data_IF_845704342734
#
_entry.id   IF_845704342734
#
_cell.length_a   1.000
_cell.length_b   1.000
_cell.length_c   1.000
_cell.angle_alpha   90.00
_cell.angle_beta   90.00
_cell.angle_gamma   90.00
#
_symmetry.space_group_name_H-M   'P 1'
#
loop_
_entity.id
_entity.type
_entity.pdbx_description
1 polymer ?
#
# COMPACT_ATOMS: atom_id res chain seq x y z
N UNK A 1 25.78 -5.81 -25.23
CA UNK A 1 26.58 -6.61 -23.92
C UNK A 1 27.10 -6.07 -22.82
N UNK A 2 27.20 -4.86 -22.18
CA UNK A 2 27.63 -4.69 -21.47
C UNK A 2 27.62 -3.38 -20.46
N UNK A 3 25.95 -3.32 -20.22
CA UNK A 3 25.55 -2.32 -19.51
C UNK A 3 24.30 -2.72 -18.53
N UNK A 4 24.19 -3.95 -18.43
CA UNK A 4 23.08 -4.47 -17.62
C UNK A 4 23.85 -4.76 -15.70
N UNK A 5 25.33 -4.80 -15.66
CA UNK A 5 25.80 -5.18 -14.75
C UNK A 5 26.79 -3.78 -13.54
N UNK A 6 26.28 -2.90 -13.83
CA UNK A 6 26.02 -1.75 -13.00
C UNK A 6 25.59 -1.26 -12.00
N UNK A 7 24.49 -2.07 -12.31
CA UNK A 7 23.18 -1.67 -11.07
C UNK A 7 22.68 -2.51 -9.97
N UNK A 8 23.67 -3.70 -10.08
CA UNK A 8 23.91 -4.24 -8.82
C UNK A 8 24.93 -4.17 -7.62
N UNK A 9 25.53 -2.97 -7.97
CA UNK A 9 26.44 -2.85 -6.60
C UNK A 9 26.27 -2.11 -5.63
N UNK A 10 25.16 -1.50 -5.48
CA UNK A 10 24.53 -0.59 -4.47
C UNK A 10 24.03 -0.90 -3.09
N UNK A 11 23.69 -2.61 -3.26
CA UNK A 11 22.45 -3.16 -2.24
C UNK A 11 23.58 -3.62 -1.63
N UNK A 12 24.44 -2.57 -0.60
CA UNK A 12 24.61 -3.14 0.76
C UNK A 12 23.73 -3.79 1.81
N UNK A 13 23.47 -4.77 1.65
CA UNK A 13 22.85 -5.53 2.73
C UNK A 13 22.67 -4.94 3.96
N UNK A 14 21.53 -4.59 4.50
CA UNK A 14 21.61 -4.13 5.80
C UNK A 14 21.51 -5.50 6.53
N UNK A 15 22.83 -5.85 7.04
CA UNK A 15 22.86 -6.28 8.15
C UNK A 15 21.96 -6.53 9.03
N UNK A 16 21.12 -7.22 10.19
CA UNK A 16 19.76 -7.21 10.77
C UNK A 16 20.37 -5.93 11.75
N UNK A 17 19.92 -4.96 11.66
CA UNK A 17 19.45 -3.87 12.79
C UNK A 17 19.73 -4.41 14.40
N UNK A 18 20.03 -4.56 15.08
CA UNK A 18 19.85 -5.36 15.92
C UNK A 18 18.24 -4.73 17.05
N UNK A 19 17.17 -5.57 16.63
CA UNK A 19 16.30 -5.14 17.17
C UNK A 19 16.09 -4.58 18.31
N UNK A 20 15.61 -3.00 18.82
CA UNK A 20 15.34 -2.61 19.95
C UNK A 20 15.11 -3.60 21.49
N UNK A 21 16.01 -3.94 22.66
CA UNK A 21 15.45 -4.54 23.44
C UNK A 21 14.90 -3.89 24.50
N UNK A 22 14.03 -4.33 25.89
CA UNK A 22 14.03 -3.76 27.27
C UNK A 22 15.29 -3.08 27.94
N UNK A 23 16.39 -3.72 27.48
CA UNK A 23 17.78 -3.39 27.90
C UNK A 23 18.27 -1.75 27.61
N UNK A 24 17.70 -1.79 25.91
CA UNK A 24 17.53 -0.05 26.00
C UNK A 24 16.82 0.79 26.12
N UNK A 25 15.91 0.30 26.93
CA UNK A 25 15.35 1.30 27.75
C UNK A 25 15.62 1.87 29.46
N UNK A 26 16.65 1.18 29.47
CA UNK A 26 17.30 1.60 31.13
C UNK A 26 18.12 2.75 31.04
N UNK A 27 17.46 3.17 31.92
CA UNK A 27 18.02 4.53 32.70
C UNK A 27 18.51 4.05 34.44
N UNK A 28 20.00 4.64 34.04
CA UNK A 28 20.68 4.64 35.63
C UNK A 28 20.16 5.57 36.58
N UNK A 29 19.48 4.99 37.53
CA UNK A 29 18.89 5.96 38.34
C UNK A 29 19.68 6.00 39.77
N UNK A 30 19.26 7.04 40.99
CA UNK A 30 20.07 6.00 42.51
C UNK A 30 19.01 5.10 42.49
N UNK A 31 19.62 4.55 43.37
CA UNK A 31 18.83 3.26 44.44
C UNK A 31 18.99 3.77 45.37
N UNK A 32 18.30 2.86 46.41
CA UNK A 32 18.19 2.60 48.13
C UNK A 32 18.50 1.41 48.20
N UNK A 33 18.96 1.14 49.15
CA UNK A 33 19.41 -0.32 49.79
C UNK A 33 17.67 -0.69 51.03
N UNK A 34 17.45 -1.58 51.06
CA UNK A 34 16.37 -2.24 52.27
C UNK A 34 16.41 -1.61 53.38
N UNK A 35 17.63 -1.11 53.95
CA UNK A 35 18.51 -0.73 55.24
C UNK A 35 18.26 0.57 55.15
N UNK A 36 18.48 1.48 54.20
CA UNK A 36 18.16 3.23 53.76
C UNK A 36 16.96 3.52 54.54
N UNK A 37 16.75 4.64 55.16
CA UNK A 37 15.75 4.91 55.95
C UNK A 37 15.14 6.20 54.37
N UNK A 38 13.63 6.47 55.28
CA UNK A 38 12.54 7.54 54.75
C UNK A 38 13.71 8.97 54.08
N UNK A 39 14.24 9.21 55.40
CA UNK A 39 15.18 10.66 55.18
C UNK A 39 16.18 10.17 53.61
N UNK A 40 16.42 9.20 53.56
CA UNK A 40 17.41 8.72 52.35
C UNK A 40 16.90 9.26 51.15
N UNK A 41 15.48 8.32 50.96
CA UNK A 41 14.55 8.73 50.37
C UNK A 41 13.90 10.05 49.90
N UNK A 42 14.09 10.72 50.55
CA UNK A 42 13.46 12.10 50.59
C UNK A 42 14.43 13.05 49.97
N UNK A 43 15.87 12.89 50.18
CA UNK A 43 17.22 13.58 49.93
C UNK A 43 16.87 13.40 48.79
N UNK A 44 17.27 11.90 47.98
CA UNK A 44 17.47 11.71 46.94
C UNK A 44 15.91 12.25 46.13
N UNK A 45 14.54 11.80 46.03
CA UNK A 45 13.99 12.75 45.26
C UNK A 45 13.79 14.23 45.20
N UNK A 46 14.65 14.95 46.22
CA UNK A 46 14.47 16.56 46.81
C UNK A 46 16.04 16.91 45.45
N UNK A 47 17.09 15.57 45.46
CA UNK A 47 17.99 15.95 44.41
C UNK A 47 17.92 16.04 43.20
N UNK A 48 17.00 14.91 42.50
CA UNK A 48 16.55 14.41 41.27
C UNK A 48 14.77 14.68 41.16
N UNK A 49 14.66 16.09 41.09
CA UNK A 49 13.10 16.26 40.52
C UNK A 49 12.53 15.67 39.57
N UNK A 50 13.54 15.23 38.85
CA UNK A 50 12.76 14.58 37.14
C UNK A 50 12.45 13.19 37.36
N UNK A 51 13.34 12.63 38.79
CA UNK A 51 12.57 11.19 39.22
C UNK A 51 11.43 10.75 39.53
N UNK A 52 10.76 9.75 38.46
CA UNK A 52 9.04 9.25 39.24
C UNK A 52 8.99 8.09 40.40
N UNK A 53 10.39 7.34 40.16
CA UNK A 53 10.66 6.10 41.47
C UNK A 53 11.92 6.27 41.61
N UNK A 54 12.48 5.78 42.74
CA UNK A 54 13.34 4.70 43.29
C UNK A 54 13.19 3.34 43.29
N UNK A 55 13.77 2.54 42.83
CA UNK A 55 14.48 1.31 42.82
C UNK A 55 14.97 1.04 44.22
N UNK A 56 14.39 -0.30 44.91
CA UNK A 56 14.98 -0.90 46.43
C UNK A 56 15.66 -1.80 45.49
N UNK A 57 17.28 -1.87 45.87
CA UNK A 57 18.00 -2.95 45.60
C UNK A 57 18.90 -3.06 46.82
N UNK A 58 19.09 -4.86 47.02
CA UNK A 58 19.55 -5.44 48.04
C UNK A 58 21.07 -6.36 46.97
N UNK A 59 22.00 -5.62 47.21
CA UNK A 59 23.07 -6.56 46.26
C UNK A 59 23.16 -6.25 45.09
N UNK A 60 22.71 -7.16 44.39
CA UNK A 60 22.40 -6.85 42.78
C UNK A 60 20.79 -6.84 42.56
N UNK A 61 20.36 -7.87 43.08
CA UNK A 61 18.74 -8.24 42.97
C UNK A 61 17.95 -7.09 43.57
N UNK A 62 17.11 -6.93 42.26
CA UNK A 62 15.86 -5.44 42.43
C UNK A 62 14.88 -5.74 43.79
N UNK A 63 14.53 -4.87 44.61
CA UNK A 63 13.44 -5.60 45.83
C UNK A 63 12.23 -5.20 44.99
N UNK A 64 12.11 -3.76 45.06
CA UNK A 64 10.48 -3.01 44.92
C UNK A 64 11.04 -1.87 43.99
N UNK A 65 10.31 -1.12 44.37
CA UNK A 65 9.86 0.32 43.49
C UNK A 65 9.19 1.45 44.67
N UNK A 66 9.88 2.52 45.09
CA UNK A 66 9.20 3.70 45.79
C UNK A 66 9.00 4.57 45.00
N UNK A 67 7.59 5.07 44.63
CA UNK A 67 6.77 6.12 43.96
C UNK A 67 6.65 6.70 44.21
N UNK A 68 7.11 8.53 44.02
CA UNK A 68 7.68 9.28 44.60
C UNK A 68 6.05 9.99 44.74
N UNK A 69 4.83 10.01 44.41
CA UNK A 69 3.92 10.53 44.32
C UNK A 69 3.22 9.47 45.55
N UNK A 70 3.36 8.66 46.15
CA UNK A 70 2.94 7.67 46.78
C UNK A 70 3.43 8.18 48.11
N UNK A 71 4.97 7.97 48.20
CA UNK A 71 5.78 8.63 49.51
C UNK A 71 5.37 9.91 49.49
N UNK A 72 5.79 10.82 48.92
CA UNK A 72 5.41 12.35 49.16
C UNK A 72 4.01 12.52 49.86
N UNK A 73 2.78 11.64 48.89
CA UNK A 73 1.96 11.61 49.77
C UNK A 73 1.49 11.58 51.32
N UNK A 74 2.19 9.97 51.55
CA UNK A 74 2.07 9.34 52.93
C UNK A 74 3.00 10.21 53.98
N UNK A 75 3.97 10.86 53.55
CA UNK A 75 4.84 12.01 54.07
C UNK A 75 4.55 12.79 54.59
N UNK A 76 3.62 13.53 53.64
CA UNK A 76 2.57 15.08 54.02
C UNK A 76 1.78 15.08 55.06
N UNK A 77 1.16 13.65 55.37
CA UNK A 77 0.28 13.46 56.61
C UNK A 77 0.75 13.86 58.06
N UNK A 78 -0.15 14.69 58.71
CA UNK A 78 0.04 15.04 60.22
C UNK A 78 0.47 13.44 60.61
N UNK A 79 2.01 14.14 61.15
CA UNK A 79 2.95 13.16 62.27
C UNK A 79 3.53 12.15 61.63
N UNK A 80 3.07 11.81 60.45
CA UNK A 80 3.60 10.38 59.48
C UNK A 80 5.53 10.97 59.43
N UNK A 81 6.08 11.62 58.87
CA UNK A 81 7.09 12.05 58.72
C UNK A 81 7.74 11.91 60.27
N UNK A 82 7.84 12.23 60.99
CA UNK A 82 8.42 11.90 62.53
C UNK A 82 8.65 10.67 62.65
N UNK A 83 6.91 9.82 62.36
CA UNK A 83 7.13 8.58 62.88
C UNK A 83 8.26 7.63 62.13
N UNK A 84 8.24 7.89 60.71
CA UNK A 84 8.34 7.12 59.66
C UNK A 84 9.89 7.49 59.53
N UNK A 85 10.60 8.71 59.21
CA UNK A 85 11.66 9.25 58.80
C UNK A 85 13.07 8.92 59.09
N UNK A 86 13.25 7.71 59.69
CA UNK A 86 14.01 7.09 60.37
C UNK A 86 14.24 5.89 60.39
N UNK A 87 12.80 5.31 59.98
CA UNK A 87 12.22 3.77 59.42
C UNK A 87 12.80 3.32 58.18
N UNK A 88 13.54 2.10 57.86
CA UNK A 88 13.80 1.49 56.84
C UNK A 88 12.77 1.80 55.68
N UNK A 89 13.00 2.35 54.50
CA UNK A 89 12.30 2.89 53.19
C UNK A 89 11.52 1.89 52.37
N UNK A 90 11.66 0.19 52.74
CA UNK A 90 10.93 -0.86 52.55
C UNK A 90 9.34 -0.40 53.21
N UNK A 91 9.15 0.59 53.85
CA UNK A 91 7.72 0.77 54.60
C UNK A 91 6.87 1.40 53.29
N UNK A 92 7.30 1.91 52.58
CA UNK A 92 6.71 2.54 50.90
C UNK A 92 6.78 1.92 49.73
N UNK A 93 7.99 1.23 49.47
CA UNK A 93 7.90 0.32 48.95
C UNK A 93 7.04 -0.96 48.14
N UNK A 94 6.83 -0.31 46.77
CA UNK A 94 6.03 -1.48 46.39
C UNK A 94 7.15 -3.23 45.96
N UNK A 95 6.27 -3.58 46.72
CA UNK A 95 7.11 -5.02 46.64
C UNK A 95 6.59 -5.93 45.50
N UNK A 96 5.77 -5.29 44.30
CA UNK A 96 5.22 -6.00 42.89
C UNK A 96 4.99 -5.15 41.83
N UNK A 97 6.20 -4.34 41.47
CA UNK A 97 6.29 -3.80 40.08
C UNK A 97 6.92 -5.05 39.29
N UNK A 98 5.94 -4.24 38.04
CA UNK A 98 6.38 -4.97 36.91
C UNK A 98 8.14 -5.14 36.55
N UNK A 99 8.55 -6.12 36.67
CA UNK A 99 9.71 -6.32 36.39
C UNK A 99 9.93 -6.92 34.63
N UNK A 100 10.72 -6.28 33.55
CA UNK A 100 11.04 -7.05 32.68
C UNK A 100 12.48 -7.54 32.24
N UNK A 101 12.71 -8.40 31.39
CA UNK A 101 13.78 -9.01 31.84
C UNK A 101 14.48 -8.13 30.04
N UNK A 102 15.41 -7.89 30.32
CA UNK A 102 16.75 -7.38 29.22
C UNK A 102 16.60 -7.47 28.20
N UNK A 103 16.44 -8.90 27.90
CA UNK A 103 16.23 -9.48 26.19
C UNK A 103 14.98 -9.69 25.44
N UNK A 104 13.64 -8.66 26.44
CA UNK A 104 12.48 -8.64 25.67
C UNK A 104 12.49 -7.60 24.81
N UNK A 105 11.54 -8.03 23.73
CA UNK A 105 11.27 -7.42 22.49
C UNK A 105 10.45 -5.78 23.16
N UNK A 106 10.86 -4.61 22.28
CA UNK A 106 10.25 -3.24 22.91
C UNK A 106 8.41 -3.65 22.81
N UNK A 107 8.03 -3.91 21.47
CA UNK A 107 6.42 -4.70 20.99
C UNK A 107 6.05 -5.55 22.21
N UNK A 108 7.24 -6.78 22.66
CA UNK A 108 6.40 -7.30 24.12
C UNK A 108 6.56 -6.94 25.28
N UNK A 109 7.86 -5.75 25.41
CA UNK A 109 7.71 -4.95 27.01
C UNK A 109 6.62 -3.78 26.74
N UNK A 110 6.13 -3.27 25.49
CA UNK A 110 4.97 -2.40 25.91
C UNK A 110 3.84 -2.92 25.92
N UNK A 111 3.69 -4.50 25.48
CA UNK A 111 2.60 -5.10 25.58
C UNK A 111 2.47 -5.32 27.28
N UNK A 112 3.26 -5.43 28.22
CA UNK A 112 3.82 -6.11 29.64
C UNK A 112 3.42 -4.68 29.97
N UNK A 113 4.09 -3.74 30.16
CA UNK A 113 3.42 -2.53 30.76
C UNK A 113 1.53 -2.15 30.26
N UNK A 114 1.41 -2.18 29.29
CA UNK A 114 -0.34 -2.46 29.12
C UNK A 114 -1.14 -3.08 29.59
N UNK A 115 -0.78 -4.45 29.49
CA UNK A 115 -1.33 -5.77 30.23
C UNK A 115 -1.38 -5.38 31.86
N UNK A 116 -0.31 -4.66 32.55
CA UNK A 116 0.12 -4.55 33.94
C UNK A 116 -1.47 -3.95 34.64
N UNK A 117 -0.94 -4.96 36.07
CA UNK A 117 -2.39 -4.19 36.96
C UNK A 117 -1.10 -2.97 37.62
N UNK A 118 -0.18 -2.92 37.94
CA UNK A 118 0.64 -2.21 38.30
C UNK A 118 0.45 -0.64 37.23
N UNK A 119 0.71 0.58 37.86
CA UNK A 119 0.75 1.59 36.76
C UNK A 119 2.26 1.52 36.41
N UNK A 120 2.85 0.68 35.79
CA UNK A 120 4.23 1.08 35.21
C UNK A 120 4.23 2.18 34.21
N UNK A 121 3.53 2.27 33.60
CA UNK A 121 3.36 3.35 32.21
C UNK A 121 4.26 4.41 33.25
N UNK A 122 2.69 4.86 34.19
CA UNK A 122 3.47 6.49 34.63
C UNK A 122 4.71 5.90 35.63
N UNK A 123 4.37 4.96 36.78
CA UNK A 123 5.34 4.87 37.89
C UNK A 123 6.49 4.53 37.10
N UNK A 124 6.90 3.98 35.75
CA UNK A 124 8.10 2.66 35.66
C UNK A 124 8.03 1.34 35.86
N UNK A 125 8.58 0.76 35.50
CA UNK A 125 9.49 -0.80 35.93
C UNK A 125 11.07 -0.57 35.85
N UNK A 126 11.07 -2.42 36.53
CA UNK A 126 12.32 -2.12 36.67
C UNK A 126 12.95 -3.28 35.38
N UNK A 127 14.03 -2.99 34.71
CA UNK A 127 14.70 -4.40 33.79
C UNK A 127 15.70 -4.87 34.62
N UNK A 128 15.52 -6.54 34.44
CA UNK A 128 16.95 -7.68 34.75
C UNK A 128 17.19 -7.84 33.93
N UNK A 129 19.07 -8.96 34.24
CA UNK A 129 19.20 -9.61 33.50
C UNK A 129 19.31 -11.07 33.88
N UNK A 130 18.56 -11.80 34.45
CA UNK A 130 17.79 -13.28 35.18
C UNK A 130 17.75 -12.23 36.60
N UNK A 131 18.77 -12.15 37.72
CA UNK A 131 18.52 -12.00 38.97
C UNK A 131 19.48 -10.57 39.07
N UNK A 132 19.66 -9.73 38.16
CA UNK A 132 20.61 -8.54 38.21
C UNK A 132 20.31 -7.41 37.90
N UNK A 133 19.95 -6.28 38.79
CA UNK A 133 19.16 -5.15 38.28
C UNK A 133 20.00 -4.87 37.30
N UNK A 134 19.51 -4.23 36.10
CA UNK A 134 20.03 -3.04 35.01
C UNK A 134 19.86 -1.86 35.43
N UNK A 135 18.73 -1.27 35.54
CA UNK A 135 17.98 -0.29 35.66
C UNK A 135 16.62 -0.16 35.43
N UNK A 136 15.87 1.19 35.70
CA UNK A 136 14.44 1.64 36.04
C UNK A 136 13.95 1.88 34.15
N UNK A 137 13.26 1.17 33.68
CA UNK A 137 12.56 1.62 32.06
C UNK A 137 10.93 2.96 32.38
N UNK A 138 11.10 3.67 31.80
CA UNK A 138 10.26 4.68 31.94
C UNK A 138 8.67 4.82 30.49
N UNK A 139 7.73 4.91 30.84
CA UNK A 139 6.74 4.83 29.93
C UNK A 139 6.92 5.98 28.58
N UNK A 140 7.26 6.97 28.83
CA UNK A 140 7.34 7.90 28.23
C UNK A 140 8.47 7.45 26.93
N UNK A 141 9.34 6.83 27.82
CA UNK A 141 10.80 6.32 26.17
C UNK A 141 10.28 5.09 25.75
N UNK A 142 9.83 4.14 26.63
CA UNK A 142 8.54 3.28 25.94
C UNK A 142 8.12 3.60 24.64
N UNK A 143 7.12 4.59 24.76
CA UNK A 143 6.01 5.25 23.83
C UNK A 143 7.06 5.85 22.43
N UNK A 144 7.83 6.46 23.02
CA UNK A 144 9.05 7.34 21.99
C UNK A 144 9.74 6.13 21.48
N UNK A 145 10.08 5.18 22.02
CA UNK A 145 10.78 4.18 21.40
C UNK A 145 9.60 2.77 20.22
N UNK A 146 9.05 2.70 20.79
CA UNK A 146 7.92 2.14 19.92
C UNK A 146 7.60 3.20 18.56
N UNK A 147 6.77 4.15 18.97
CA UNK A 147 6.85 5.52 17.73
C UNK A 147 7.88 4.96 16.50
N UNK A 148 9.21 5.14 16.84
CA UNK A 148 10.47 5.10 16.72
C UNK A 148 10.36 3.78 15.68
N UNK A 149 10.20 2.57 16.31
CA UNK A 149 10.32 1.55 15.67
C UNK A 149 9.19 1.82 14.79
N UNK A 150 8.32 1.27 14.47
CA UNK A 150 6.76 1.29 13.73
C UNK A 150 6.87 2.77 13.00
N UNK A 151 7.92 3.60 13.01
CA UNK A 151 8.04 4.21 11.76
C UNK A 151 9.46 3.87 11.10
N UNK A 152 9.89 3.14 11.40
CA UNK A 152 11.55 2.76 10.75
C UNK A 152 10.85 1.32 10.14
N UNK A 153 9.96 0.80 10.45
CA UNK A 153 8.88 -0.32 10.07
C UNK A 153 8.05 0.01 8.85
N UNK A 154 7.41 1.35 9.00
CA UNK A 154 6.80 1.89 7.90
C UNK A 154 7.56 2.12 6.79
N UNK A 155 8.93 3.16 7.06
CA UNK A 155 9.80 3.11 5.85
C UNK A 155 10.29 2.43 5.30
N UNK A 156 10.80 1.41 6.15
CA UNK A 156 10.81 0.13 4.93
C UNK A 156 9.96 -0.80 3.75
N UNK A 157 9.04 -0.56 4.88
CA UNK A 157 7.39 -1.53 3.81
C UNK A 157 7.40 -0.55 3.10
N UNK A 158 7.20 0.80 2.42
CA UNK A 158 7.36 2.06 1.62
C UNK A 158 8.66 2.11 0.51
N UNK A 159 9.62 2.33 1.06
CA UNK A 159 10.50 1.82 0.29
C UNK A 159 10.70 0.54 -0.56
N UNK A 160 10.40 -0.53 -0.15
CA UNK A 160 9.74 -1.98 -1.15
C UNK A 160 8.98 -1.58 -1.81
N UNK A 161 7.70 -0.96 -1.69
CA UNK A 161 6.53 -0.68 -2.57
C UNK A 161 6.90 0.86 -3.78
N UNK A 162 7.79 1.47 -3.27
CA UNK A 162 8.51 2.74 -4.07
C UNK A 162 9.47 1.28 -5.40
N UNK A 163 9.93 0.68 -4.61
CA UNK A 163 10.80 -0.06 -5.51
C UNK A 163 10.08 -0.80 -6.95
N UNK A 164 8.80 -1.31 -6.27
CA UNK A 164 8.00 -2.22 -7.16
C UNK A 164 7.14 -0.90 -8.09
N UNK A 165 6.97 0.31 -7.90
CA UNK A 165 6.47 1.11 -9.11
C UNK A 165 7.50 1.36 -9.77
N UNK A 166 8.85 1.66 -9.43
CA UNK A 166 9.93 1.51 -10.17
C UNK A 166 9.89 0.74 -11.53
N UNK A 167 10.42 -0.79 -11.11
CA UNK A 167 9.52 -1.94 -11.76
C UNK A 167 8.44 -1.70 -12.86
N UNK A 168 7.07 -1.52 -12.09
CA UNK A 168 5.82 -1.37 -12.91
C UNK A 168 5.99 -0.04 -13.87
N UNK A 169 6.16 0.78 -13.49
CA UNK A 169 6.53 2.21 -14.87
C UNK A 169 7.73 1.83 -15.61
N UNK A 170 8.71 0.69 -15.45
CA UNK A 170 9.18 0.89 -16.46
C UNK A 170 8.74 -0.70 -17.45
N UNK A 171 7.97 -1.48 -16.74
CA UNK A 171 7.34 -2.69 -17.80
C UNK A 171 6.15 -1.63 -18.55
N UNK A 172 5.27 -0.33 -18.30
CA UNK A 172 4.56 -0.10 -19.23
C UNK A 172 5.52 0.99 -19.83
N UNK A 173 6.40 1.60 -19.71
CA UNK A 173 7.26 2.49 -20.36
C UNK A 173 7.59 2.07 -21.92
N UNK A 174 7.89 0.92 -22.16
CA UNK A 174 8.19 0.49 -23.85
C UNK A 174 6.79 0.48 -24.53
N UNK A 175 6.08 0.29 -23.70
CA UNK A 175 4.42 0.58 -24.42
C UNK A 175 3.80 1.92 -24.86
N UNK A 176 4.29 3.11 -23.80
CA UNK A 176 4.25 4.02 -24.18
C UNK A 176 4.51 4.46 -25.05
N UNK A 177 6.33 4.00 -25.43
CA UNK A 177 7.13 4.53 -26.35
C UNK A 177 6.88 4.14 -27.53
N UNK A 178 6.20 3.06 -27.85
CA UNK A 178 5.38 2.63 -28.91
C UNK A 178 4.45 3.06 -29.16
N UNK A 179 3.44 3.39 -28.72
CA UNK A 179 2.32 4.34 -28.09
C UNK A 179 2.48 5.47 -29.10
N UNK A 180 3.46 6.43 -28.82
CA UNK A 180 3.74 7.79 -29.41
C UNK A 180 4.02 7.55 -30.83
N UNK A 181 4.89 6.48 -30.76
CA UNK A 181 5.68 6.22 -32.10
C UNK A 181 4.93 5.72 -33.51
N UNK A 182 3.96 4.76 -33.14
CA UNK A 182 3.14 4.10 -33.94
C UNK A 182 1.82 5.10 -33.87
N UNK A 183 1.29 5.52 -33.21
CA UNK A 183 0.12 6.24 -32.93
C UNK A 183 0.20 7.85 -32.43
N UNK A 184 0.52 8.55 -33.55
CA UNK A 184 1.65 9.93 -32.97
C UNK A 184 0.16 10.77 -32.23
N UNK A 185 -1.19 10.70 -32.85
CA UNK A 185 -2.18 11.08 -32.09
C UNK A 185 -2.65 10.58 -31.11
N UNK A 186 -2.04 9.88 -30.27
CA UNK A 186 -2.55 9.21 -29.20
C UNK A 186 -2.56 9.76 -27.84
N UNK A 187 -3.11 9.46 -26.98
CA UNK A 187 -2.55 9.41 -25.16
C UNK A 187 -3.05 8.27 -24.56
N UNK A 188 -1.91 7.84 -23.92
CA UNK A 188 -2.32 7.15 -22.71
C UNK A 188 -2.18 7.65 -21.36
N UNK A 189 -2.88 7.96 -20.10
CA UNK A 189 -3.11 8.07 -18.86
C UNK A 189 -2.92 6.63 -18.15
N UNK A 190 -1.99 6.86 -17.18
CA UNK A 190 -2.21 5.88 -16.27
C UNK A 190 -2.11 6.20 -14.85
N UNK A 191 -2.79 6.24 -13.93
CA UNK A 191 -2.69 7.07 -12.65
C UNK A 191 -2.99 5.84 -11.74
N UNK A 192 -2.35 5.03 -11.14
CA UNK A 192 -2.51 4.36 -9.93
C UNK A 192 -3.28 4.90 -8.79
N UNK A 193 -4.08 4.41 -7.80
CA UNK A 193 -4.57 4.70 -6.98
C UNK A 193 -3.59 5.29 -5.52
N UNK A 194 -2.79 4.19 -5.49
CA UNK A 194 -1.74 4.42 -4.53
C UNK A 194 -0.29 4.23 -4.75
N UNK A 195 0.64 3.50 -4.61
CA UNK A 195 2.26 3.76 -5.28
C UNK A 195 2.30 2.47 -6.29
N UNK A 196 1.36 1.59 -6.23
CA UNK A 196 1.57 0.85 -7.32
C UNK A 196 -0.02 0.36 -7.87
N UNK A 197 -0.33 0.49 -8.92
CA UNK A 197 -1.73 -0.61 -9.07
C UNK A 197 -2.54 -1.52 -10.01
N UNK A 198 -3.51 -1.84 -10.25
CA UNK A 198 -3.98 -3.01 -10.85
C UNK A 198 -4.21 -2.86 -12.00
N UNK A 199 -4.38 -1.34 -12.94
CA UNK A 199 -4.64 -0.87 -14.19
C UNK A 199 -3.21 -1.35 -15.09
N UNK A 200 -2.79 -1.73 -16.03
CA UNK A 200 -2.10 -1.62 -17.07
C UNK A 200 -2.82 -1.47 -18.61
N UNK A 201 -1.53 -1.14 -19.30
CA UNK A 201 -1.64 -1.18 -20.41
C UNK A 201 -0.27 -2.07 -21.21
N UNK A 202 -0.79 -2.36 -22.75
CA UNK A 202 0.53 -2.90 -23.61
C UNK A 202 -0.18 -2.11 -25.27
N UNK A 203 0.93 -1.81 -25.40
CA UNK A 203 1.17 -1.61 -27.06
C UNK A 203 2.29 -2.62 -27.25
N UNK A 204 2.03 -3.11 -28.53
CA UNK A 204 2.84 -4.54 -29.61
C UNK A 204 2.68 -3.52 -31.15
N UNK A 205 3.92 -3.69 -31.44
CA UNK A 205 3.97 -3.06 -33.13
C UNK A 205 3.77 -4.80 -33.63
N UNK A 206 3.39 -4.73 -35.04
CA UNK A 206 3.45 -5.72 -36.40
C UNK A 206 3.77 -4.87 -37.26
N UNK A 207 3.82 -6.17 -38.42
CA UNK A 207 4.34 -5.64 -39.80
C UNK A 207 2.45 -4.83 -40.63
N UNK A 208 1.69 -5.20 -39.62
CA UNK A 208 0.61 -4.95 -40.48
C UNK A 208 -0.41 -3.80 -39.76
N UNK A 209 0.30 -3.26 -38.74
CA UNK A 209 -0.26 -2.32 -37.73
C UNK A 209 -0.26 -2.82 -35.92
N UNK A 210 -1.51 -1.80 -35.12
CA UNK A 210 -0.67 -2.05 -33.70
C UNK A 210 -1.88 -2.49 -32.93
N UNK A 211 -1.18 -3.12 -31.77
CA UNK A 211 -1.91 -3.93 -30.95
C UNK A 211 -1.92 -3.13 -29.43
N UNK A 212 -3.32 -3.08 -28.83
CA UNK A 212 -3.31 -2.38 -28.11
C UNK A 212 -4.39 -2.67 -27.26
N UNK A 213 -3.64 -3.16 -25.63
CA UNK A 213 -4.58 -3.21 -24.70
C UNK A 213 -4.45 -2.45 -23.85
N UNK A 214 -5.80 -2.37 -23.18
CA UNK A 214 -6.05 -1.69 -21.41
C UNK A 214 -6.50 -3.22 -20.57
N UNK A 215 -6.41 -3.20 -19.37
CA UNK A 215 -7.08 -4.02 -18.39
C UNK A 215 -7.06 -3.06 -17.33
N UNK A 216 -7.77 -3.69 -16.19
CA UNK A 216 -8.29 -3.12 -14.69
C UNK A 216 -8.10 -4.06 -14.33
N UNK A 217 -7.24 -5.07 -13.53
CA UNK A 217 -6.98 -5.93 -12.59
C UNK A 217 -7.72 -5.50 -11.23
N UNK A 218 -8.76 -7.07 -10.69
CA UNK A 218 -9.18 -6.78 -9.01
C UNK A 218 -7.91 -6.33 -7.92
N UNK A 219 -8.11 -5.23 -7.21
CA UNK A 219 -7.33 -4.79 -6.24
C UNK A 219 -6.75 -3.84 -6.54
N UNK A 220 -6.45 -3.07 -5.26
CA UNK A 220 -5.31 -1.78 -6.34
C UNK A 220 -3.93 -1.97 -5.24
N UNK A 221 -3.15 -0.93 -5.20
CA UNK A 221 -1.92 -1.06 -4.30
C UNK A 221 -1.02 -2.48 -5.04
N UNK A 222 0.26 -3.07 -3.75
CA UNK A 222 0.62 -4.22 -4.06
C UNK A 222 -0.06 -5.44 -4.85
N UNK A 223 -1.40 -5.94 -4.43
CA UNK A 223 -2.04 -7.04 -4.43
C UNK A 223 -2.30 -6.86 -6.26
N UNK A 224 -3.21 -5.60 -6.40
CA UNK A 224 -3.07 -4.93 -7.94
C UNK A 224 -2.31 -5.39 -8.76
N UNK A 225 -1.01 -4.85 -8.55
CA UNK A 225 0.71 -4.88 -9.23
C UNK A 225 1.06 -6.24 -9.51
N UNK A 226 0.54 -7.37 -8.42
CA UNK A 226 1.21 -8.49 -8.84
C UNK A 226 -0.17 -9.11 -10.04
N UNK A 227 -1.12 -8.50 -9.62
CA UNK A 227 -2.05 -9.38 -10.90
C UNK A 227 -1.51 -8.64 -12.67
N UNK A 228 -1.34 -7.22 -12.35
CA UNK A 228 -0.95 -6.83 -13.60
C UNK A 228 0.52 -7.45 -14.04
N UNK A 229 1.18 -7.74 -13.30
CA UNK A 229 2.98 -8.55 -13.50
C UNK A 229 2.16 -10.09 -14.33
N UNK A 230 1.69 -10.19 -13.70
CA UNK A 230 0.58 -12.08 -14.02
C UNK A 230 0.33 -11.61 -15.14
N UNK A 231 -0.45 -11.04 -15.65
CA UNK A 231 -1.56 -11.13 -16.60
C UNK A 231 -0.86 -10.13 -17.97
N UNK A 232 0.02 -9.32 -17.79
CA UNK A 232 0.77 -8.52 -18.74
C UNK A 232 1.80 -9.74 -19.41
N UNK A 233 2.40 -10.43 -18.21
CA UNK A 233 3.28 -11.44 -18.80
C UNK A 233 2.88 -12.56 -20.03
N UNK A 234 1.61 -12.78 -19.26
CA UNK A 234 0.59 -14.21 -20.10
C UNK A 234 0.64 -13.09 -20.90
N UNK A 235 -0.34 -12.21 -21.05
CA UNK A 235 -0.52 -11.35 -22.86
C UNK A 235 0.69 -11.34 -23.90
N UNK A 236 1.80 -10.98 -23.06
CA UNK A 236 3.26 -10.47 -23.76
C UNK A 236 3.63 -12.09 -24.78
N UNK A 237 3.32 -13.34 -24.15
CA UNK A 237 3.50 -14.15 -24.65
C UNK A 237 2.92 -15.11 -25.52
N UNK A 238 1.28 -14.79 -25.10
CA UNK A 238 0.24 -15.12 -25.67
C UNK A 238 0.06 -14.30 -27.64
N UNK A 239 0.57 -12.80 -27.65
CA UNK A 239 0.59 -11.97 -28.45
C UNK A 239 1.81 -12.93 -29.65
N UNK A 240 2.67 -13.01 -28.68
CA UNK A 240 4.42 -13.68 -30.03
C UNK A 240 3.74 -14.99 -30.25
N UNK A 241 2.49 -15.71 -29.64
CA UNK A 241 2.87 -16.84 -29.98
C UNK A 241 1.74 -17.18 -30.95
N UNK A 242 0.43 -16.16 -31.07
CA UNK A 242 -0.88 -16.51 -31.72
C UNK A 242 -1.10 -15.37 -32.32
N UNK A 243 0.02 -14.31 -32.17
CA UNK A 243 0.10 -12.72 -33.32
C UNK A 243 -1.36 -11.94 -32.51
N UNK A 244 -1.95 -10.88 -32.93
CA UNK A 244 -2.71 -9.88 -32.56
C UNK A 244 -4.23 -9.71 -33.43
N UNK A 245 -3.89 -11.05 -34.59
CA UNK A 245 -5.69 -11.09 -35.46
C UNK A 245 -6.89 -10.92 -34.63
N UNK A 246 -6.71 -12.37 -33.51
CA UNK A 246 -8.04 -12.38 -32.92
C UNK A 246 -7.68 -12.02 -31.50
N UNK A 247 -7.85 -10.71 -30.91
CA UNK A 247 -7.95 -10.46 -29.46
C UNK A 247 -9.13 -11.08 -28.73
N UNK A 248 -10.51 -11.62 -28.62
CA UNK A 248 -11.41 -12.99 -28.64
C UNK A 248 -10.39 -14.09 -27.92
N UNK A 249 -9.40 -14.79 -29.13
CA UNK A 249 -8.60 -15.96 -28.45
C UNK A 249 -7.81 -15.77 -27.21
N UNK A 250 -6.64 -14.04 -27.32
CA UNK A 250 -6.07 -13.81 -26.75
C UNK A 250 -6.59 -13.85 -25.50
N UNK A 251 -8.17 -12.88 -25.24
CA UNK A 251 -8.53 -12.96 -23.51
C UNK A 251 -8.95 -14.73 -23.62
N UNK A 252 -9.28 -15.56 -24.22
CA UNK A 252 -9.49 -16.52 -23.65
C UNK A 252 -8.50 -17.27 -23.31
N UNK A 253 -7.18 -17.04 -23.87
CA UNK A 253 -5.94 -17.62 -23.51
C UNK A 253 -5.34 -17.32 -22.17
N UNK A 254 -5.88 -15.25 -22.38
CA UNK A 254 -5.35 -15.18 -20.75
C UNK A 254 -6.45 -15.62 -19.76
N UNK A 255 -7.69 -15.84 -19.77
CA UNK A 255 -8.46 -16.64 -18.86
C UNK A 255 -7.92 -18.19 -17.87
N UNK A 256 -7.55 -18.75 -19.38
CA UNK A 256 -6.75 -19.93 -18.72
C UNK A 256 -5.26 -19.78 -17.59
N UNK A 257 -4.91 -18.83 -18.60
CA UNK A 257 -3.13 -18.59 -17.53
C UNK A 257 -3.74 -18.22 -16.44
N UNK A 258 -4.43 -16.86 -16.27
CA UNK A 258 -4.74 -16.57 -14.88
C UNK A 258 -5.07 -17.83 -14.05
N UNK A 259 -6.27 -18.13 -14.26
CA UNK A 259 -6.86 -19.17 -13.33
C UNK A 259 -6.00 -20.75 -13.05
N UNK A 260 -4.62 -21.07 -14.40
CA UNK A 260 -3.71 -21.58 -13.85
C UNK A 260 -2.71 -21.07 -12.81
N UNK A 261 -2.62 -20.06 -13.06
CA UNK A 261 -1.26 -19.32 -12.28
C UNK A 261 -1.97 -19.26 -10.39
N UNK A 262 -3.66 -19.00 -10.44
CA UNK A 262 -3.87 -18.61 -8.99
C UNK A 262 -4.37 -19.81 -8.17
N UNK A 263 -4.68 -21.09 -9.27
CA UNK A 263 -4.78 -22.35 -8.96
C UNK A 263 -5.98 -22.19 -8.67
N UNK A 264 -6.73 -21.68 -9.44
CA UNK A 264 -8.57 -21.66 -9.55
C UNK A 264 -9.13 -22.71 -10.54
N UNK A 265 -8.25 -23.76 -11.12
CA UNK A 265 -8.07 -24.76 -11.66
C UNK A 265 -7.77 -26.00 -11.34
N UNK A 266 -8.90 -27.00 -10.70
CA UNK A 266 -8.74 -28.17 -10.40
C UNK A 266 -8.39 -28.40 -9.01
N UNK A 267 -8.45 -27.48 -8.11
CA UNK A 267 -8.11 -27.30 -6.54
C UNK A 267 -9.80 -27.18 -5.94
N UNK A 268 -10.38 -27.99 -5.21
CA UNK A 268 -11.32 -28.03 -4.41
C UNK A 268 -10.97 -27.86 -2.97
N UNK A 269 -9.98 -27.00 -3.03
CA UNK A 269 -10.40 -26.84 -0.90
C UNK A 269 -10.74 -25.45 -1.01
N UNK A 270 -11.91 -25.53 -0.26
CA UNK A 270 -12.82 -24.76 0.17
C UNK A 270 -12.23 -23.73 1.29
N UNK A 271 -11.81 -22.49 0.65
CA UNK A 271 -11.22 -21.72 1.80
C UNK A 271 -10.20 -20.22 1.42
N UNK A 272 -9.49 -21.26 0.42
CA UNK A 272 -8.18 -20.34 -0.02
C UNK A 272 -8.35 -19.99 -1.56
N UNK A 273 -9.15 -19.78 -2.07
CA UNK A 273 -9.36 -19.55 -3.68
C UNK A 273 -10.07 -17.62 -3.09
N UNK A 274 -8.60 -17.03 -4.37
CA UNK A 274 -8.89 -15.62 -4.58
C UNK A 274 -9.96 -15.46 -5.81
N UNK A 275 -10.67 -14.66 -5.24
CA UNK A 275 -11.31 -14.19 -6.90
C UNK A 275 -11.17 -12.99 -7.28
N UNK A 276 -10.18 -13.23 -7.95
CA UNK A 276 -8.80 -12.56 -8.95
C UNK A 276 -9.42 -12.73 -10.24
N UNK A 277 -9.48 -11.58 -10.98
CA UNK A 277 -9.40 -11.40 -12.44
C UNK A 277 -9.38 -10.31 -13.32
N UNK A 278 -9.37 -9.67 -14.19
CA UNK A 278 -9.32 -8.49 -15.01
C UNK A 278 -10.39 -8.22 -15.83
N UNK A 279 -10.83 -6.51 -15.88
CA UNK A 279 -11.81 -6.16 -16.86
C UNK A 279 -10.85 -5.82 -18.09
N UNK A 280 -10.68 -5.86 -19.65
CA UNK A 280 -9.66 -5.38 -20.24
C UNK A 280 -10.66 -5.25 -21.76
N UNK A 281 -9.98 -4.55 -22.45
CA UNK A 281 -10.11 -4.42 -23.99
C UNK A 281 -8.78 -4.23 -24.63
N UNK A 282 -9.28 -5.08 -25.51
CA UNK A 282 -8.02 -5.49 -27.03
C UNK A 282 -8.20 -4.83 -27.61
N UNK A 283 -7.80 -4.48 -28.94
CA UNK A 283 -7.66 -3.54 -29.89
C UNK A 283 -6.48 -4.34 -31.09
N UNK A 284 -6.98 -4.52 -31.91
CA UNK A 284 -6.16 -4.83 -33.14
C UNK A 284 -6.09 -3.74 -34.54
N UNK A 285 -5.31 -2.83 -34.80
CA UNK A 285 -5.94 -1.82 -35.72
C UNK A 285 -5.24 -1.95 -36.52
N UNK A 286 -5.51 -3.04 -37.81
CA UNK A 286 -5.25 -2.92 -38.95
C UNK A 286 -4.64 -1.93 -39.78
N UNK A 287 -3.41 -1.63 -40.67
CA UNK A 287 -3.29 -0.40 -41.11
C UNK A 287 -3.42 -0.32 -42.66
N UNK A 288 -3.68 -1.44 -43.04
CA UNK A 288 -4.16 -1.81 -44.38
C UNK A 288 -5.53 -1.84 -45.00
N UNK A 289 -6.05 -2.18 -43.83
CA UNK A 289 -7.61 -2.34 -44.13
C UNK A 289 -8.38 -1.06 -43.28
N UNK A 290 -7.96 -0.66 -42.71
CA UNK A 290 -8.15 -0.02 -41.60
C UNK A 290 -9.45 0.12 -41.48
N UNK A 291 -9.45 -1.27 -40.58
CA UNK A 291 -10.65 -2.51 -39.56
C UNK A 291 -9.88 -2.50 -38.76
N UNK A 292 -10.02 -2.04 -37.74
CA UNK A 292 -10.33 -2.55 -36.29
C UNK A 292 -10.84 -3.83 -35.77
N UNK A 293 -10.40 -4.59 -35.49
CA UNK A 293 -10.83 -5.85 -34.86
C UNK A 293 -10.33 -5.73 -33.28
N UNK A 294 -11.71 -6.11 -32.49
CA UNK A 294 -11.75 -5.69 -31.06
C UNK A 294 -12.31 -6.70 -29.89
N UNK A 295 -11.73 -7.45 -28.86
CA UNK A 295 -12.46 -7.64 -27.99
C UNK A 295 -12.53 -6.94 -26.52
N UNK A 296 -14.00 -7.54 -26.23
CA UNK A 296 -14.06 -6.98 -24.32
C UNK A 296 -13.95 -7.63 -23.36
N UNK A 297 -13.70 -7.45 -22.37
CA UNK A 297 -14.28 -8.25 -21.66
C UNK A 297 -14.54 -7.05 -20.09
N UNK A 298 -16.11 -6.71 -20.25
CA UNK A 298 -16.88 -5.55 -19.73
C UNK A 298 -16.35 -4.45 -19.66
N UNK A 299 -15.00 -4.05 -20.29
CA UNK A 299 -14.41 -2.70 -20.91
C UNK A 299 -15.21 -2.17 -21.73
N UNK A 300 -15.46 -1.32 -22.08
CA UNK A 300 -16.67 -0.84 -23.20
C UNK A 300 -15.61 -0.09 -24.14
N UNK A 301 -15.82 0.33 -25.61
CA UNK A 301 -15.13 0.88 -26.34
C UNK A 301 -16.02 2.37 -26.35
N UNK A 302 -15.43 3.52 -26.92
CA UNK A 302 -16.48 4.82 -27.18
C UNK A 302 -15.74 5.19 -28.37
N UNK A 303 -16.51 5.46 -29.28
CA UNK A 303 -16.48 5.90 -30.77
C UNK A 303 -17.36 6.98 -30.91
N UNK A 304 -16.45 8.13 -31.28
CA UNK A 304 -16.92 9.31 -31.45
C UNK A 304 -16.33 9.84 -33.51
N UNK A 305 -17.01 9.24 -33.93
CA UNK A 305 -17.19 9.33 -35.42
C UNK A 305 -17.18 11.05 -36.10
N UNK A 306 -16.13 11.04 -37.22
CA UNK A 306 -15.97 12.58 -37.76
C UNK A 306 -17.19 13.18 -37.64
N UNK A 307 -17.51 14.15 -37.53
CA UNK A 307 -18.56 15.50 -37.62
C UNK A 307 -19.57 14.27 -36.72
N UNK A 308 -19.85 13.74 -36.14
CA UNK A 308 -20.67 12.97 -34.95
C UNK A 308 -21.37 14.61 -34.04
N UNK A 309 -22.71 14.02 -33.54
CA UNK A 309 -22.84 14.86 -32.37
C UNK A 309 -22.91 14.20 -31.21
N UNK A 310 -22.96 12.97 -31.18
CA UNK A 310 -22.84 12.12 -29.96
C UNK A 310 -21.52 10.85 -29.76
N UNK A 311 -21.01 10.46 -28.93
CA UNK A 311 -20.72 9.37 -28.26
C UNK A 311 -21.14 8.19 -28.75
N UNK A 312 -20.61 7.16 -29.68
CA UNK A 312 -21.25 5.49 -29.72
C UNK A 312 -20.58 4.88 -28.54
N UNK A 313 -21.16 4.17 -27.58
CA UNK A 313 -20.38 3.55 -26.84
C UNK A 313 -20.86 1.77 -27.17
N UNK A 314 -19.69 1.53 -27.74
CA UNK A 314 -19.77 -0.18 -28.20
C UNK A 314 -19.74 -1.31 -26.89
N UNK A 315 -20.42 -1.57 -26.78
CA UNK A 315 -20.57 -2.77 -25.04
C UNK A 315 -19.97 -3.63 -25.57
N UNK A 316 -18.83 -4.18 -24.30
CA UNK A 316 -18.53 -5.70 -24.88
C UNK A 316 -19.01 -7.06 -24.11
N UNK A 317 -18.48 -8.23 -23.72
CA UNK A 317 -18.90 -9.29 -23.23
C UNK A 317 -18.88 -9.03 -21.62
N UNK A 318 -19.73 -9.16 -21.16
CA UNK A 318 -20.25 -8.61 -20.01
C UNK A 318 -19.52 -9.96 -18.61
N UNK A 319 -18.25 -10.72 -19.31
CA UNK A 319 -17.73 -11.61 -18.80
C UNK A 319 -16.70 -11.33 -18.53
N UNK A 320 -15.69 -10.47 -17.36
CA UNK A 320 -14.44 -10.80 -17.06
C UNK A 320 -13.46 -11.70 -17.23
N UNK A 321 -12.06 -11.74 -17.12
CA UNK A 321 -11.19 -12.67 -17.50
C UNK A 321 -10.89 -12.95 -16.12
N UNK A 322 -10.33 -14.65 -15.99
CA UNK A 322 -9.58 -15.20 -14.62
C UNK A 322 -10.12 -15.14 -13.62
N UNK A 323 -12.04 -14.00 -13.41
CA UNK A 323 -13.02 -14.22 -12.51
C UNK A 323 -13.19 -16.23 -11.99
N UNK A 324 -13.26 -16.54 -10.90
CA UNK A 324 -14.23 -17.84 -10.43
C UNK A 324 -15.22 -18.05 -11.05
N UNK A 325 -15.92 -17.23 -11.38
CA UNK A 325 -17.19 -17.45 -12.25
C UNK A 325 -17.34 -17.61 -13.54
N UNK A 326 -15.91 -16.99 -14.52
CA UNK A 326 -15.97 -17.47 -15.72
C UNK A 326 -15.49 -18.79 -15.90
N UNK A 327 -16.07 -19.11 -16.82
CA UNK A 327 -15.56 -20.60 -17.41
C UNK A 327 -14.36 -20.59 -17.93
N UNK A 328 -13.69 -21.43 -18.04
CA UNK A 328 -12.28 -21.52 -18.05
C UNK A 328 -12.35 -21.77 -19.91
N UNK A 329 -13.59 -22.22 -20.32
CA UNK A 329 -12.92 -22.39 -21.79
C UNK A 329 -14.55 -21.30 -22.82
N UNK A 330 -14.41 -20.03 -21.91
CA UNK A 330 -15.08 -19.28 -22.40
C UNK A 330 -14.90 -18.43 -22.99
N UNK A 331 -15.63 -18.17 -24.47
CA UNK A 331 -15.34 -17.66 -25.49
C UNK A 331 -15.75 -15.96 -25.79
N UNK A 332 -15.22 -15.04 -25.65
CA UNK A 332 -15.47 -13.79 -25.91
C UNK A 332 -15.45 -13.52 -27.44
N UNK A 333 -16.11 -12.54 -27.62
CA UNK A 333 -16.47 -12.45 -29.36
C UNK A 333 -15.62 -10.98 -29.95
N UNK A 334 -14.93 -11.15 -30.83
CA UNK A 334 -13.76 -10.42 -31.68
C UNK A 334 -15.48 -9.00 -32.47
N UNK A 335 -15.24 -8.25 -32.28
CA UNK A 335 -15.95 -6.95 -33.11
C UNK A 335 -15.13 -6.23 -34.12
N UNK A 336 -15.49 -5.99 -35.24
CA UNK A 336 -14.67 -4.87 -35.85
C UNK A 336 -15.59 -3.76 -36.24
N UNK A 337 -14.84 -2.75 -36.44
CA UNK A 337 -14.77 -1.49 -36.84
C UNK A 337 -14.17 -0.61 -37.86
N UNK A 338 -14.92 -0.65 -39.07
CA UNK A 338 -14.07 0.29 -39.86
C UNK A 338 -13.47 2.09 -39.89
N UNK A 339 -12.87 2.15 -39.24
CA UNK A 339 -12.04 3.67 -38.82
C UNK A 339 -12.48 4.48 -39.97
N UNK A 340 -12.79 6.04 -40.06
CA UNK A 340 -12.60 6.61 -40.36
C UNK A 340 -11.25 7.87 -40.44
N UNK A 341 -10.74 8.27 -41.34
CA UNK A 341 -9.82 9.64 -41.19
C UNK A 341 -10.87 10.65 -39.69
N UNK A 342 -10.10 11.20 -38.86
CA UNK A 342 -10.51 11.74 -37.63
C UNK A 342 -11.78 11.33 -36.89
N UNK A 343 -11.65 9.91 -37.07
CA UNK A 343 -12.83 9.33 -35.48
C UNK A 343 -11.96 9.14 -34.64
N UNK A 344 -12.33 9.31 -33.36
CA UNK A 344 -12.13 9.44 -32.09
C UNK A 344 -12.54 8.31 -31.14
N UNK A 345 -11.59 7.54 -31.09
CA UNK A 345 -11.24 6.01 -30.02
C UNK A 345 -10.93 6.49 -28.92
N UNK A 346 -11.89 5.92 -27.51
CA UNK A 346 -11.82 6.19 -25.93
C UNK A 346 -12.03 5.07 -25.79
N UNK A 347 -11.06 4.78 -24.38
CA UNK A 347 -11.38 3.59 -23.32
C UNK A 347 -10.64 4.06 -22.15
N UNK A 348 -11.56 3.50 -21.17
CA UNK A 348 -11.40 4.03 -19.55
C UNK A 348 -11.46 2.98 -18.82
N UNK A 349 -10.77 2.87 -17.46
CA UNK A 349 -11.03 1.79 -16.22
C UNK A 349 -12.13 2.26 -15.77
N UNK A 350 -13.01 1.88 -14.98
CA UNK A 350 -14.02 2.03 -14.00
C UNK A 350 -14.15 3.01 -12.79
N UNK A 351 -12.60 3.38 -12.51
CA UNK A 351 -12.13 4.44 -11.53
C UNK A 351 -12.01 5.89 -12.13
N UNK A 352 -12.20 6.04 -13.65
CA UNK A 352 -12.47 7.38 -13.67
C UNK A 352 -14.19 7.30 -13.95
N UNK A 353 -15.01 6.76 -13.81
CA UNK A 353 -16.64 6.75 -13.55
C UNK A 353 -16.72 6.81 -12.54
N UNK A 354 -16.02 6.22 -11.59
CA UNK A 354 -16.60 6.04 -10.42
C UNK A 354 -15.99 6.18 -9.26
N UNK A 355 -15.24 7.56 -9.71
CA UNK A 355 -14.87 8.23 -8.75
C UNK A 355 -16.11 9.11 -7.70
N UNK A 356 -16.29 9.38 -7.08
CA UNK A 356 -17.05 10.00 -5.81
C UNK A 356 -16.45 11.48 -6.33
N UNK A 357 -17.23 12.36 -6.55
CA UNK A 357 -16.57 14.40 -5.80
C UNK A 357 -18.22 14.63 -5.83
N UNK A 358 -18.12 16.35 -6.37
CA UNK A 358 -19.05 16.92 -6.44
C UNK A 358 -19.87 17.57 -5.63
N UNK A 359 -20.80 18.46 -5.45
CA UNK A 359 -21.71 18.85 -4.42
C UNK A 359 -22.32 18.33 -3.93
N UNK A 360 -22.99 16.76 -4.67
CA UNK A 360 -23.74 15.94 -4.17
C UNK A 360 -22.83 14.48 -3.77
N UNK A 361 -21.52 14.56 -3.78
CA UNK A 361 -21.15 13.21 -3.27
C UNK A 361 -21.44 12.12 -4.36
N UNK A 362 -21.68 11.85 -5.33
CA UNK A 362 -21.60 11.19 -6.33
C UNK A 362 -20.86 11.22 -7.34
N UNK A 363 -20.87 9.28 -7.76
CA UNK A 363 -19.84 8.90 -9.28
C UNK A 363 -19.62 9.86 -10.33
N UNK A 364 -19.02 10.25 -10.69
CA UNK A 364 -18.49 11.36 -11.81
C UNK A 364 -19.75 10.70 -12.91
N UNK A 365 -19.33 9.31 -13.61
CA UNK A 365 -20.59 8.57 -13.85
C UNK A 365 -20.34 8.68 -15.74
N UNK A 366 -20.77 7.65 -16.72
CA UNK A 366 -20.69 7.55 -17.78
C UNK A 366 -20.92 8.78 -18.63
N UNK A 367 -22.29 9.12 -18.01
CA UNK A 367 -22.77 10.51 -19.13
C UNK A 367 -22.10 11.71 -19.02
N UNK A 368 -21.27 12.04 -17.97
CA UNK A 368 -20.68 12.86 -17.47
C UNK A 368 -19.09 12.78 -18.88
N UNK A 369 -18.52 11.70 -18.44
CA UNK A 369 -17.45 11.33 -19.31
C UNK A 369 -18.07 11.52 -20.93
N UNK A 370 -18.92 10.93 -21.74
CA UNK A 370 -19.63 11.08 -22.95
C UNK A 370 -19.67 12.68 -23.05
N UNK A 371 -20.25 13.76 -22.07
CA UNK A 371 -19.84 14.81 -22.62
C UNK A 371 -18.71 15.28 -22.57
N UNK A 372 -17.80 14.94 -22.07
CA UNK A 372 -16.61 15.33 -22.27
C UNK A 372 -15.86 15.10 -23.17
N UNK A 373 -15.79 13.98 -23.86
CA UNK A 373 -15.38 13.60 -24.91
C UNK A 373 -15.74 14.13 -26.27
N UNK A 374 -16.99 14.51 -26.08
CA UNK A 374 -17.47 15.51 -27.31
C UNK A 374 -16.98 17.01 -27.46
N UNK A 375 -17.27 17.36 -26.12
CA UNK A 375 -16.86 18.88 -25.70
C UNK A 375 -15.13 19.08 -25.85
N UNK A 376 -13.86 17.91 -26.27
CA UNK A 376 -12.39 18.37 -26.39
C UNK A 376 -12.52 17.61 -27.48
N UNK A 377 -13.60 17.32 -28.57
CA UNK A 377 -13.09 16.33 -29.84
C UNK A 377 -12.13 17.21 -30.56
N UNK A 378 -12.31 18.37 -30.96
CA UNK A 378 -11.43 19.02 -31.78
C UNK A 378 -9.74 19.17 -31.72
N UNK A 379 -9.45 19.22 -30.35
CA UNK A 379 -8.14 19.09 -29.66
C UNK A 379 -7.38 17.70 -30.10
N UNK A 380 -6.31 18.10 -30.05
CA UNK A 380 -5.12 16.69 -29.96
C UNK A 380 -5.59 15.98 -28.73
N UNK A 381 -5.40 14.89 -29.08
CA UNK A 381 -5.18 13.48 -28.13
C UNK A 381 -4.60 13.51 -26.96
N UNK A 382 -3.85 14.29 -26.85
CA UNK A 382 -2.61 14.82 -25.72
C UNK A 382 -3.65 15.36 -24.90
N UNK A 383 -4.09 16.76 -25.34
CA UNK A 383 -4.84 17.79 -24.82
C UNK A 383 -6.12 17.37 -24.28
N UNK A 384 -6.86 16.48 -25.16
CA UNK A 384 -7.94 16.01 -24.27
C UNK A 384 -7.88 15.03 -23.60
N UNK A 385 -6.76 14.37 -23.46
CA UNK A 385 -6.54 13.40 -21.91
C UNK A 385 -6.40 14.39 -21.02
N UNK A 386 -5.55 14.97 -21.02
CA UNK A 386 -5.46 16.12 -19.85
C UNK A 386 -6.65 17.14 -19.28
N UNK A 387 -7.50 17.83 -20.30
CA UNK A 387 -9.00 17.94 -20.33
C UNK A 387 -9.51 17.64 -19.23
N UNK A 388 -9.69 16.13 -19.40
CA UNK A 388 -10.50 15.24 -19.31
C UNK A 388 -10.22 14.92 -18.08
N UNK A 389 -8.50 14.90 -17.70
CA UNK A 389 -8.23 14.62 -16.09
C UNK A 389 -8.11 15.79 -15.36
N UNK A 390 -8.18 16.82 -15.86
CA UNK A 390 -8.25 17.82 -15.11
C UNK A 390 -9.46 18.50 -14.98
N UNK A 391 -10.71 17.84 -15.31
CA UNK A 391 -12.39 17.86 -14.96
C UNK A 391 -12.57 16.88 -13.98
N UNK A 392 -12.02 15.81 -14.17
CA UNK A 392 -11.92 14.21 -13.40
C UNK A 392 -11.17 15.06 -12.19
N UNK A 393 -10.27 15.77 -11.69
CA UNK A 393 -9.92 15.95 -10.45
C UNK A 393 -10.69 17.30 -10.04
N UNK A 394 -10.95 17.97 -10.32
CA UNK A 394 -11.83 18.99 -9.93
C UNK A 394 -12.78 18.59 -9.55
N UNK A 395 -13.40 17.31 -10.16
CA UNK A 395 -14.92 16.47 -9.68
C UNK A 395 -14.84 16.36 -7.99
N UNK A 396 -13.64 15.47 -7.98
CA UNK A 396 -13.10 14.67 -6.99
C UNK A 396 -12.65 15.62 -5.93
N UNK A 397 -11.96 16.68 -5.84
CA UNK A 397 -12.39 17.84 -4.66
C UNK A 397 -11.32 17.28 -3.70
N UNK A 398 -11.56 16.97 -2.71
CA UNK A 398 -10.83 16.52 -1.35
C UNK A 398 -11.16 15.30 -1.37
N UNK A 399 -12.20 14.52 -1.52
CA UNK A 399 -12.47 12.85 -1.71
C UNK A 399 -11.28 12.22 -1.92
N UNK A 400 -10.81 10.88 -1.17
CA UNK A 400 -10.15 10.08 -1.88
C UNK A 400 -10.30 9.76 -3.06
N UNK A 401 -8.95 9.29 -3.96
CA UNK A 401 -9.38 8.69 -5.18
C UNK A 401 -9.67 6.88 -4.61
N UNK A 402 -10.67 6.53 -5.41
CA UNK A 402 -11.24 5.09 -5.30
C UNK A 402 -10.79 3.72 -5.80
N UNK A 403 -10.57 4.36 -6.71
CA UNK A 403 -9.31 3.23 -7.85
C UNK A 403 -8.72 3.76 -8.69
N UNK A 404 -7.65 2.51 -9.27
CA UNK A 404 -6.41 3.23 -10.18
C UNK A 404 -7.38 3.74 -11.93
N UNK A 405 -6.74 4.71 -12.37
CA UNK A 405 -7.63 5.34 -13.29
C UNK A 405 -6.69 5.33 -14.89
N UNK A 406 -7.10 4.55 -15.49
CA UNK A 406 -6.59 4.97 -16.90
C UNK A 406 -7.43 5.12 -18.12
N UNK A 407 -7.16 5.90 -19.10
CA UNK A 407 -7.46 6.60 -20.01
C UNK A 407 -6.84 6.53 -21.41
N UNK A 408 -7.52 6.07 -22.57
CA UNK A 408 -6.70 5.93 -23.84
C UNK A 408 -7.59 6.71 -24.70
N UNK A 409 -6.55 7.69 -25.56
CA UNK A 409 -7.58 8.53 -26.29
C UNK A 409 -6.42 7.92 -27.37
N UNK A 410 -7.42 8.20 -28.84
CA UNK A 410 -6.66 7.91 -30.03
C UNK A 410 -7.59 8.82 -31.23
N UNK A 411 -7.07 9.87 -32.19
CA UNK A 411 -7.58 10.20 -33.13
C UNK A 411 -6.96 9.22 -34.24
N UNK A 412 -7.57 8.69 -35.35
CA UNK A 412 -7.21 8.18 -36.44
C UNK A 412 -7.07 8.79 -37.56
N UNK A 413 -5.91 8.71 -37.93
CA UNK A 413 -5.08 9.34 -38.86
C UNK A 413 -5.39 9.17 -40.48
#
# INVERSE_FOLDING_TARGET
MTTSLQIMSGMRGFGPAEMPRAANLCRPVPMVAPTDTNATVRELFDQHRELISLPVVDGTRALGLIKRHTFQSEMARPFRQELHEHKSCVAFMDGQPLIIEADTSIERAAKLVADSRSNALADGFLVVRGNDFLGVGFGLDLMRMVADLQEAKNRQIMQSIDYASVIQRAMLHTSQELLKAELPDSAMIWQPRDTVGGDFFLCAKFDHGVFVAMADCTGHGVPGAFMTLISSSWLAQALERDGPADPAQLLGTLNRKIKQSLGQIGSRVAGEQSDDGLDALFMWLNRRDRVMTYAGARMPLHVLHAGAAAVTTHETDRVGVGYVATAVDHRWQNRTLTLQQNDLLYAATDGLTDQIGGPRNIAFGKRRLRDLLVGCRDMPAAEQAAAIMQEHGQYQGQHRRRDDVSLFCLRVQ
#
